data_IF_665170781100
#
_entry.id   IF_665170781100
#
_cell.length_a   1.000
_cell.length_b   1.000
_cell.length_c   1.000
_cell.angle_alpha   90.00
_cell.angle_beta   90.00
_cell.angle_gamma   90.00
#
_symmetry.space_group_name_H-M   'P 1'
#
loop_
_entity.id
_entity.type
_entity.pdbx_description
1 polymer ?
#
# COMPACT_ATOMS: atom_id res chain seq x y z
N UNK A 1 2.95 -11.35 18.26
CA UNK A 1 3.62 -10.41 17.17
C UNK A 1 2.63 -9.41 16.61
N UNK A 2 2.55 -8.44 16.70
CA UNK A 2 1.55 -7.30 16.06
C UNK A 2 2.27 -7.32 14.59
N UNK A 3 1.76 -7.56 13.99
CA UNK A 3 1.87 -7.43 12.15
C UNK A 3 1.85 -5.91 12.19
N UNK A 4 2.85 -5.20 10.81
CA UNK A 4 3.28 -4.14 10.37
C UNK A 4 2.26 -3.76 10.53
N UNK A 5 1.05 -4.14 9.86
CA UNK A 5 -0.21 -3.69 9.23
C UNK A 5 -0.79 -3.02 10.60
N UNK A 6 -1.01 -4.36 11.47
CA UNK A 6 -1.89 -3.77 12.34
C UNK A 6 -1.45 -3.31 13.45
N UNK A 7 0.00 -2.36 13.80
CA UNK A 7 0.98 -1.27 14.13
C UNK A 7 0.61 -0.19 13.40
N UNK A 8 0.93 -0.19 11.77
CA UNK A 8 0.47 1.01 10.96
C UNK A 8 -0.96 1.29 11.36
N UNK A 9 -1.73 0.49 11.38
CA UNK A 9 -3.63 0.89 11.41
C UNK A 9 -3.67 1.83 13.07
N UNK A 10 -3.07 1.06 13.93
CA UNK A 10 -3.19 1.18 15.01
C UNK A 10 -2.64 3.07 15.77
N UNK A 11 -1.20 3.32 14.62
CA UNK A 11 -0.37 4.53 14.55
C UNK A 11 -1.35 5.64 13.86
N UNK A 12 -2.30 5.17 12.53
CA UNK A 12 -2.94 6.06 12.07
C UNK A 12 -4.08 7.15 12.74
N UNK A 13 -3.18 8.50 13.03
CA UNK A 13 -4.32 9.64 13.44
C UNK A 13 -5.24 9.69 12.38
N UNK A 14 -6.55 8.86 12.90
CA UNK A 14 -8.00 9.35 11.86
C UNK A 14 -8.65 10.96 12.30
N UNK A 15 -8.26 11.60 13.18
CA UNK A 15 -8.15 13.22 13.04
C UNK A 15 -7.70 13.88 11.59
N UNK A 16 -6.79 13.11 10.35
CA UNK A 16 -6.61 13.65 9.35
C UNK A 16 -7.46 13.58 8.12
N UNK A 17 -8.43 12.25 8.30
CA UNK A 17 -9.43 12.35 7.34
C UNK A 17 -10.43 13.95 7.22
N UNK A 18 -10.20 14.07 5.90
CA UNK A 18 -11.02 15.72 5.79
C UNK A 18 -12.52 14.89 5.41
N UNK A 19 -12.86 13.60 5.51
CA UNK A 19 -14.59 12.89 4.90
C UNK A 19 -14.62 13.70 3.69
N UNK A 20 -13.83 13.96 3.11
CA UNK A 20 -14.57 14.91 1.60
C UNK A 20 -15.12 13.55 0.60
N UNK A 21 -14.95 12.24 0.85
CA UNK A 21 -15.35 11.26 -0.39
C UNK A 21 -14.59 10.79 -1.25
N UNK A 22 -13.79 11.52 -1.59
CA UNK A 22 -12.62 11.61 -2.59
C UNK A 22 -12.57 10.20 -3.06
N UNK A 23 -11.85 9.63 -2.09
CA UNK A 23 -11.49 8.08 -1.99
C UNK A 23 -12.36 7.24 -1.78
N UNK A 24 -13.59 7.39 -1.82
CA UNK A 24 -14.51 6.20 -1.80
C UNK A 24 -15.24 6.73 -3.67
N UNK A 25 -14.98 7.81 -4.46
CA UNK A 25 -15.26 8.51 -5.50
C UNK A 25 -14.51 7.56 -6.52
N UNK A 26 -13.12 7.47 -6.48
CA UNK A 26 -12.67 7.30 -7.50
C UNK A 26 -11.40 5.94 -6.54
N UNK A 27 -11.42 4.67 -6.63
CA UNK A 27 -10.64 3.64 -6.31
C UNK A 27 -9.71 3.15 -7.34
N UNK A 28 -8.31 2.87 -7.06
CA UNK A 28 -7.87 1.66 -7.52
C UNK A 28 -7.09 0.49 -6.58
N UNK A 29 -7.14 -0.25 -7.36
CA UNK A 29 -6.06 -1.29 -6.43
C UNK A 29 -4.88 -1.69 -7.33
N UNK A 30 -3.51 -2.34 -6.66
CA UNK A 30 -2.43 -3.26 -7.27
C UNK A 30 -2.80 -4.06 -8.00
N UNK A 31 -3.69 -4.53 -8.07
CA UNK A 31 -4.45 -5.72 -8.49
C UNK A 31 -5.43 -5.73 -9.58
N UNK A 32 -5.03 -6.38 -10.82
CA UNK A 32 -5.90 -5.97 -12.24
C UNK A 32 -7.59 -6.40 -11.36
N UNK A 33 -8.91 -5.95 -12.25
CA UNK A 33 -9.90 -6.81 -12.47
C UNK A 33 -10.05 -8.52 -12.15
N UNK A 34 -9.28 -8.78 -13.42
CA UNK A 34 -9.57 -10.45 -13.26
C UNK A 34 -8.59 -11.05 -12.10
N UNK A 35 -7.50 -10.68 -11.78
CA UNK A 35 -6.57 -11.40 -9.91
C UNK A 35 -8.03 -11.08 -9.11
N UNK A 36 -8.33 -9.85 -9.31
CA UNK A 36 -9.18 -9.33 -8.14
C UNK A 36 -10.57 -10.84 -7.84
N UNK A 37 -10.82 -10.87 -9.05
CA UNK A 37 -12.15 -11.83 -9.88
C UNK A 37 -11.75 -13.15 -9.24
N UNK A 38 -10.37 -13.66 -9.49
CA UNK A 38 -9.56 -14.71 -9.17
C UNK A 38 -9.25 -15.11 -8.35
N UNK A 39 -9.18 -14.25 -6.89
CA UNK A 39 -9.15 -14.30 -5.97
C UNK A 39 -10.59 -14.40 -4.90
N UNK A 40 -11.16 -13.78 -5.41
CA UNK A 40 -13.00 -14.06 -5.25
C UNK A 40 -13.42 -14.97 -5.28
N UNK A 41 -12.85 -15.79 -6.16
CA UNK A 41 -13.18 -17.27 -6.61
C UNK A 41 -12.73 -18.12 -5.35
N UNK A 42 -11.69 -18.16 -5.23
CA UNK A 42 -10.36 -18.61 -4.26
C UNK A 42 -10.77 -18.34 -2.42
N UNK A 43 -11.69 -17.66 -2.29
CA UNK A 43 -12.07 -17.29 -1.20
C UNK A 43 -11.69 -16.45 -0.48
N UNK A 44 -10.66 -15.15 -0.81
CA UNK A 44 -10.05 -14.09 -0.49
C UNK A 44 -11.34 -12.88 -0.04
N UNK A 45 -10.92 -13.26 1.60
CA UNK A 45 -11.65 -11.96 2.32
C UNK A 45 -12.09 -10.51 1.87
N UNK A 46 -10.50 -10.71 1.59
CA UNK A 46 -10.17 -8.81 1.06
C UNK A 46 -10.39 -8.89 -0.51
N UNK A 47 -10.72 -9.40 -1.09
CA UNK A 47 -11.08 -9.25 -2.79
C UNK A 47 -12.43 -9.25 -2.91
N UNK A 48 -13.16 -10.18 -2.67
CA UNK A 48 -14.26 -10.27 -1.62
C UNK A 48 -15.03 -9.17 -0.91
N UNK A 49 -14.90 -8.77 0.26
CA UNK A 49 -15.33 -7.15 0.70
C UNK A 49 -14.88 -5.94 -0.62
N UNK A 50 -14.03 -6.23 -1.23
CA UNK A 50 -13.48 -5.03 -1.89
C UNK A 50 -14.74 -4.80 -3.28
N UNK A 51 -14.78 -5.98 -3.49
CA UNK A 51 -15.48 -6.49 -5.14
C UNK A 51 -17.10 -5.87 -4.48
N UNK A 52 -17.71 -6.31 -3.51
CA UNK A 52 -18.76 -6.06 -2.72
C UNK A 52 -19.23 -4.94 -2.98
N UNK A 53 -18.55 -4.39 -2.63
CA UNK A 53 -18.82 -2.25 -2.34
C UNK A 53 -18.21 -1.66 -3.15
N UNK A 54 -16.79 -1.98 -3.92
CA UNK A 54 -16.45 -1.07 -5.22
C UNK A 54 -16.45 -1.70 -6.70
N UNK A 55 -17.46 -0.70 -7.34
CA UNK A 55 -18.09 -1.19 -8.47
C UNK A 55 -16.95 -0.67 -9.72
N UNK A 56 -16.79 -1.43 -10.75
CA UNK A 56 -15.65 -0.75 -12.00
C UNK A 56 -16.41 0.32 -12.55
N UNK A 57 -15.27 1.32 -13.01
CA UNK A 57 -16.14 2.06 -13.96
C UNK A 57 -15.87 1.09 -15.36
N UNK A 58 -16.60 1.59 -16.61
CA UNK A 58 -16.44 1.07 -18.06
C UNK A 58 -15.59 0.97 -18.84
N UNK A 59 -14.32 2.64 -18.30
CA UNK A 59 -13.61 3.02 -18.77
C UNK A 59 -12.24 4.06 -17.99
N UNK A 60 -11.27 4.18 -18.03
CA UNK A 60 -10.42 4.99 -17.43
C UNK A 60 -11.01 6.63 -17.66
N UNK A 61 -11.67 7.08 -18.49
CA UNK A 61 -12.43 8.07 -19.32
C UNK A 61 -13.30 7.99 -18.55
N UNK A 62 -14.17 7.17 -18.35
CA UNK A 62 -15.46 6.93 -17.23
C UNK A 62 -15.13 7.95 -15.73
N UNK A 63 -13.91 6.95 -15.28
CA UNK A 63 -13.38 7.67 -14.15
C UNK A 63 -12.87 8.87 -13.96
N UNK A 64 -12.27 9.61 -15.06
CA UNK A 64 -11.94 10.90 -15.57
C UNK A 64 -13.29 11.70 -15.24
N UNK A 65 -13.77 11.74 -15.69
CA UNK A 65 -15.43 12.37 -15.69
C UNK A 65 -15.73 12.42 -14.11
N UNK A 66 -15.26 11.42 -13.54
CA UNK A 66 -16.14 11.78 -11.92
C UNK A 66 -15.16 12.70 -10.74
N UNK A 67 -13.51 11.97 -11.01
CA UNK A 67 -12.23 12.73 -10.56
C UNK A 67 -11.59 12.98 -11.35
N UNK A 68 -11.01 13.89 -12.30
CA UNK A 68 -9.68 13.67 -13.32
C UNK A 68 -8.56 14.10 -12.47
N UNK A 69 -8.15 14.48 -11.43
CA UNK A 69 -7.27 15.07 -10.81
C UNK A 69 -6.33 13.77 -10.09
N UNK A 70 -7.54 12.91 -9.71
CA UNK A 70 -7.27 11.99 -8.49
C UNK A 70 -6.96 10.88 -9.45
N UNK A 71 -7.58 10.55 -10.85
CA UNK A 71 -7.37 9.24 -11.90
C UNK A 71 -6.24 10.04 -12.49
N UNK A 72 -5.56 11.21 -12.61
CA UNK A 72 -4.53 11.20 -13.42
C UNK A 72 -3.05 11.51 -12.45
N UNK A 73 -3.75 11.26 -11.17
CA UNK A 73 -2.75 11.70 -10.04
C UNK A 73 -2.12 10.11 -9.93
N UNK A 74 -3.11 9.05 -9.52
CA UNK A 74 -2.54 7.87 -9.67
C UNK A 74 -2.44 6.80 -11.05
N UNK A 75 -2.73 7.59 -12.15
CA UNK A 75 -1.53 7.35 -13.22
C UNK A 75 -0.05 7.87 -13.20
N UNK A 76 0.30 9.16 -12.80
CA UNK A 76 1.25 9.20 -12.90
C UNK A 76 2.19 8.50 -11.64
N UNK A 77 1.59 8.66 -10.40
CA UNK A 77 2.51 7.99 -9.51
C UNK A 77 2.53 6.47 -9.76
N UNK A 78 1.61 5.77 -10.43
CA UNK A 78 1.70 4.10 -10.87
C UNK A 78 2.70 3.83 -12.16
N UNK A 79 2.89 5.19 -12.93
CA UNK A 79 3.92 5.25 -13.91
C UNK A 79 5.39 5.37 -13.67
N UNK A 80 5.66 5.56 -12.23
CA UNK A 80 6.93 5.39 -11.79
C UNK A 80 7.58 3.93 -11.69
N UNK A 81 6.75 3.29 -11.82
CA UNK A 81 6.78 1.29 -11.46
C UNK A 81 7.32 0.89 -13.03
N UNK A 82 8.40 0.42 -12.46
CA UNK A 82 8.81 -0.36 -14.15
C UNK A 82 8.38 -1.41 -14.78
N UNK A 83 6.96 -2.07 -14.34
CA UNK A 83 6.07 -2.86 -14.68
C UNK A 83 4.63 -2.21 -14.83
N UNK A 84 4.64 -0.76 -15.21
CA UNK A 84 3.28 -0.10 -15.38
C UNK A 84 2.99 -0.48 -16.90
N UNK A 85 1.84 -0.88 -16.72
CA UNK A 85 0.78 -1.33 -18.06
C UNK A 85 -0.59 -0.62 -17.58
N UNK A 86 -0.81 0.52 -18.33
CA UNK A 86 -2.27 1.30 -18.34
C UNK A 86 -3.60 0.44 -18.15
N UNK A 87 -3.40 -0.38 -19.18
CA UNK A 87 -4.63 -1.42 -19.41
C UNK A 87 -4.77 -3.00 -18.73
N UNK A 88 -3.89 -2.73 -17.49
CA UNK A 88 -3.81 -3.33 -16.05
C UNK A 88 -4.81 -2.54 -15.08
N UNK A 89 -5.18 -1.08 -14.94
CA UNK A 89 -5.57 -0.37 -14.14
C UNK A 89 -7.01 -0.68 -14.44
N UNK A 90 -7.75 -0.63 -13.39
CA UNK A 90 -9.45 -0.65 -13.14
C UNK A 90 -9.32 0.50 -12.08
N UNK A 91 -10.18 1.41 -12.53
CA UNK A 91 -10.67 2.44 -11.62
C UNK A 91 -11.97 2.10 -10.82
N UNK A 92 -12.42 2.21 -9.78
CA UNK A 92 -13.79 1.69 -8.88
C UNK A 92 -14.68 2.70 -8.26
N UNK A 93 -15.83 2.99 -8.25
CA UNK A 93 -16.58 3.98 -7.38
C UNK A 93 -17.38 2.84 -6.51
N UNK A 94 -17.26 3.70 -5.17
CA UNK A 94 -17.93 2.72 -3.76
C UNK A 94 -19.78 3.15 -4.41
N UNK A 95 -20.14 1.63 -4.39
CA UNK A 95 -21.51 2.16 -4.35
C UNK A 95 -22.74 2.65 -3.53
N UNK A 96 -22.30 2.26 -2.15
CA UNK A 96 -22.51 3.47 -0.96
C UNK A 96 -22.43 4.92 -0.75
N UNK A 97 -21.65 5.64 -2.11
CA UNK A 97 -21.13 6.96 -1.66
C UNK A 97 -22.37 7.83 -2.42
N UNK A 98 -22.77 8.74 -1.81
CA UNK A 98 -23.51 9.38 -2.13
C UNK A 98 -23.37 11.09 -2.71
N UNK A 99 -23.91 11.47 -3.18
CA UNK A 99 -24.12 12.63 -4.20
C UNK A 99 -23.36 13.94 -2.93
N UNK A 100 -24.16 14.18 -1.78
CA UNK A 100 -22.85 14.56 -0.83
C UNK A 100 -21.73 14.61 -0.37
N UNK A 101 -20.81 13.04 -0.59
CA UNK A 101 -19.95 12.85 -0.21
C UNK A 101 -20.44 11.84 0.93
N UNK A 102 -21.60 11.65 1.71
CA UNK A 102 -21.86 11.06 2.82
C UNK A 102 -21.73 9.39 2.63
N UNK A 103 -22.20 8.62 3.79
CA UNK A 103 -22.05 6.87 3.61
C UNK A 103 -23.02 6.55 4.04
N UNK A 104 -24.13 5.82 3.87
CA UNK A 104 -24.96 5.73 4.81
C UNK A 104 -24.79 4.60 5.78
N UNK A 105 -23.68 3.70 5.39
CA UNK A 105 -23.17 2.86 6.48
C UNK A 105 -22.11 3.24 6.92
N UNK A 106 -22.00 4.63 7.07
CA UNK A 106 -20.38 4.85 7.97
C UNK A 106 -19.58 4.14 9.05
N UNK A 107 -21.00 4.14 9.88
CA UNK A 107 -20.65 3.35 11.38
C UNK A 107 -20.59 2.42 11.12
N UNK A 108 -21.28 1.07 9.91
CA UNK A 108 -21.31 -0.30 10.01
C UNK A 108 -19.90 -0.65 8.80
N UNK A 109 -18.97 0.70 8.48
CA UNK A 109 -18.37 0.44 7.68
C UNK A 109 -17.47 -0.85 7.00
N UNK A 110 -17.46 -1.52 6.36
CA UNK A 110 -16.07 -3.07 6.43
C UNK A 110 -14.50 -2.21 6.91
N UNK A 111 -14.16 -3.40 7.45
CA UNK A 111 -12.53 -3.00 8.11
C UNK A 111 -11.69 -2.43 6.99
N UNK A 112 -11.63 -2.87 5.30
CA UNK A 112 -11.53 -2.34 4.29
C UNK A 112 -12.01 -0.84 4.34
N UNK A 113 -12.86 0.10 4.45
CA UNK A 113 -13.43 1.50 4.61
C UNK A 113 -12.56 1.84 5.73
N UNK A 114 -12.51 1.27 7.14
CA UNK A 114 -12.11 1.90 8.00
C UNK A 114 -10.60 2.23 8.15
N UNK A 115 -9.78 1.16 7.06
CA UNK A 115 -8.38 1.16 7.01
C UNK A 115 -7.78 1.94 6.07
N UNK A 116 -8.32 2.61 5.50
CA UNK A 116 -8.06 3.34 4.38
C UNK A 116 -7.16 4.65 5.09
N UNK A 117 -6.23 5.53 4.52
CA UNK A 117 -5.18 4.27 3.51
C UNK A 117 -4.08 3.37 4.28
N UNK A 118 -4.29 1.94 3.77
CA UNK A 118 -3.95 0.86 4.20
C UNK A 118 -2.33 0.71 4.47
N UNK A 119 -1.74 1.05 3.66
CA UNK A 119 -0.08 1.65 3.93
C UNK A 119 0.40 2.77 3.63
N UNK A 120 1.54 2.92 3.70
CA UNK A 120 2.49 4.08 3.55
C UNK A 120 2.53 4.95 1.75
N UNK A 121 2.29 3.50 1.29
CA UNK A 121 2.34 3.58 -0.03
C UNK A 121 1.17 3.70 -1.10
N UNK A 122 -0.23 4.04 -0.22
CA UNK A 122 -1.69 4.20 -0.84
C UNK A 122 -1.72 5.57 -0.88
N UNK A 123 -1.93 5.33 -2.49
CA UNK A 123 -1.82 6.89 -3.42
C UNK A 123 -3.16 7.44 -3.18
N UNK A 124 -3.04 8.78 -2.54
CA UNK A 124 -4.20 9.54 -2.13
C UNK A 124 -4.65 10.89 -3.15
N UNK A 125 -6.11 11.14 -2.97
CA UNK A 125 -6.17 12.63 -3.70
C UNK A 125 -4.89 13.45 -2.77
N UNK A 126 -4.72 14.54 -4.04
CA UNK A 126 -4.30 15.73 -3.98
C UNK A 126 -5.12 16.52 -2.70
N UNK A 127 -4.22 17.32 -1.56
CA UNK A 127 -4.95 18.13 -0.87
C UNK A 127 -5.38 16.74 0.22
N UNK A 128 -5.48 15.60 0.13
CA UNK A 128 -5.40 14.73 1.42
C UNK A 128 -4.67 15.08 3.11
N UNK A 129 -5.76 14.83 4.09
CA UNK A 129 -5.27 15.52 5.04
C UNK A 129 -4.03 14.23 5.82
N UNK A 130 -4.12 13.10 5.12
CA UNK A 130 -2.97 12.20 5.26
C UNK A 130 -1.52 11.97 4.35
N UNK A 131 -1.65 12.84 3.34
CA UNK A 131 -0.41 13.18 2.32
C UNK A 131 0.61 13.56 3.52
N UNK A 132 0.99 14.51 4.06
CA UNK A 132 2.17 14.63 4.97
C UNK A 132 2.74 13.29 5.76
N UNK A 133 1.55 12.66 6.72
CA UNK A 133 1.80 11.57 7.13
C UNK A 133 2.21 10.51 6.77
N UNK A 134 1.30 10.12 5.76
CA UNK A 134 2.44 9.03 4.40
C UNK A 134 3.30 9.20 3.83
N UNK A 135 3.84 10.72 3.54
CA UNK A 135 5.07 11.18 3.34
C UNK A 135 6.03 10.69 4.76
N UNK A 136 5.75 10.72 5.81
CA UNK A 136 6.72 10.51 6.90
C UNK A 136 6.52 8.88 7.00
N UNK A 137 5.69 8.21 6.78
CA UNK A 137 5.70 6.79 7.07
C UNK A 137 6.43 6.30 6.07
N UNK A 138 6.46 6.57 4.74
CA UNK A 138 7.38 6.06 4.18
C UNK A 138 9.01 6.51 4.15
N UNK A 139 9.54 7.84 4.65
CA UNK A 139 10.58 8.03 4.88
C UNK A 139 10.82 7.36 6.28
N UNK A 140 10.08 6.69 7.18
CA UNK A 140 10.49 5.87 8.00
C UNK A 140 10.51 4.66 8.13
N UNK A 141 10.07 4.19 6.81
CA UNK A 141 10.34 2.94 6.37
C UNK A 141 11.84 2.57 5.49
N UNK A 142 12.14 3.71 4.65
CA UNK A 142 13.04 3.85 4.17
C UNK A 142 14.51 4.25 4.68
N UNK A 143 14.34 4.75 6.04
CA UNK A 143 15.54 5.15 7.17
C UNK A 143 15.80 3.43 7.54
N UNK A 144 14.45 2.74 7.66
CA UNK A 144 14.50 1.18 8.56
C UNK A 144 15.21 0.53 7.43
N UNK A 145 14.90 0.61 6.22
CA UNK A 145 15.58 -0.34 4.83
C UNK A 145 17.32 -0.08 5.20
N UNK A 146 17.62 1.68 4.92
CA UNK A 146 19.34 1.69 4.94
C UNK A 146 19.90 1.14 6.04
N UNK A 147 19.56 1.34 6.92
CA UNK A 147 20.04 1.03 8.52
C UNK A 147 20.36 -0.48 8.52
N UNK A 148 19.02 -1.38 8.00
CA UNK A 148 19.15 -3.00 7.23
C UNK A 148 20.29 -3.18 6.57
N UNK A 149 20.39 -2.39 5.34
CA UNK A 149 21.35 -2.49 4.06
C UNK A 149 23.03 -2.24 5.24
N UNK A 150 23.09 -0.93 5.86
CA UNK A 150 24.17 -0.79 6.79
C UNK A 150 25.04 -1.91 7.93
N UNK A 151 23.92 -2.95 8.66
CA UNK A 151 23.90 -3.78 9.23
C UNK A 151 24.25 -5.07 8.73
N UNK A 152 23.93 -4.89 7.38
CA UNK A 152 24.17 -6.20 6.15
C UNK A 152 25.77 -6.42 6.08
N UNK A 153 26.20 -4.85 5.57
CA UNK A 153 27.32 -4.51 5.37
C UNK A 153 27.82 -5.05 6.43
N UNK A 154 27.86 -4.76 7.44
CA UNK A 154 28.49 -4.92 9.05
C UNK A 154 29.02 -6.22 9.05
N UNK A 155 27.84 -7.04 9.07
CA UNK A 155 28.22 -8.65 9.24
C UNK A 155 28.76 -8.99 7.78
N UNK A 156 28.49 -8.77 6.89
CA UNK A 156 29.85 -9.46 5.85
C UNK A 156 31.23 -8.88 6.13
N UNK A 157 30.85 -8.09 6.71
CA UNK A 157 32.43 -7.62 7.41
C UNK A 157 32.57 -9.04 8.78
N UNK A 158 31.74 -8.75 9.93
CA UNK A 158 32.26 -9.59 10.83
C UNK A 158 32.37 -11.25 10.15
N UNK A 159 31.45 -11.92 8.93
CA UNK A 159 31.42 -12.86 8.44
C UNK A 159 32.73 -13.28 7.92
N UNK A 160 33.88 -12.25 7.41
CA UNK A 160 35.06 -12.54 6.94
C UNK A 160 36.23 -12.74 8.36
N UNK A 161 35.76 -11.65 9.05
CA UNK A 161 36.50 -12.22 10.47
C UNK A 161 36.64 -12.88 11.54
N UNK A 162 35.50 -13.94 11.52
CA UNK A 162 35.73 -15.03 12.39
C UNK A 162 35.49 -16.42 11.37
N UNK A 163 36.79 -17.39 11.89
CA UNK A 163 36.29 -18.66 11.44
C UNK A 163 35.52 -19.34 12.59
N UNK A 164 34.58 -19.14 13.95
CA UNK A 164 33.90 -19.72 14.57
C UNK A 164 32.60 -20.35 13.61
N UNK A 165 32.51 -21.99 13.56
CA UNK A 165 31.11 -22.30 13.15
C UNK A 165 29.90 -21.97 13.55
N UNK A 166 29.79 -21.57 15.07
CA UNK A 166 28.71 -21.21 15.76
C UNK A 166 28.16 -20.08 15.36
N UNK A 167 28.79 -19.11 15.65
CA UNK A 167 29.35 -17.72 15.29
C UNK A 167 28.15 -17.80 13.66
N UNK A 168 29.12 -18.39 12.44
CA UNK A 168 28.54 -18.66 10.98
C UNK A 168 27.35 -18.35 10.68
N UNK A 169 26.55 -19.83 11.77
CA UNK A 169 25.40 -20.08 11.40
C UNK A 169 24.22 -18.80 12.07
N UNK A 170 24.76 -18.48 13.56
CA UNK A 170 24.06 -17.32 14.24
C UNK A 170 24.33 -15.41 13.04
N UNK A 171 25.66 -15.38 12.45
CA UNK A 171 25.69 -14.30 11.18
C UNK A 171 24.61 -14.96 9.91
N UNK A 172 24.74 -15.76 9.70
CA UNK A 172 23.58 -15.90 8.45
C UNK A 172 22.46 -16.57 8.89
N UNK A 173 21.61 -16.95 10.14
CA UNK A 173 19.99 -16.33 10.25
C UNK A 173 19.98 -14.91 10.46
N UNK A 174 21.27 -14.16 10.73
CA UNK A 174 20.45 -12.56 10.62
C UNK A 174 20.72 -11.92 9.35
N UNK A 175 21.02 -12.37 8.88
CA UNK A 175 21.99 -12.02 7.30
C UNK A 175 20.14 -12.30 6.36
N UNK A 176 20.12 -14.01 6.59
CA UNK A 176 18.68 -13.99 6.21
C UNK A 176 17.26 -13.07 6.38
N UNK A 177 17.30 -12.38 7.94
CA UNK A 177 16.45 -12.41 8.41
C UNK A 177 16.20 -10.24 7.58
N UNK A 178 17.72 -10.08 7.48
CA UNK A 178 18.14 -8.48 7.25
C UNK A 178 17.64 -8.19 5.38
N UNK A 179 17.93 -9.64 4.52
CA UNK A 179 18.05 -9.63 3.42
C UNK A 179 15.98 -9.69 3.17
N UNK A 180 15.65 -10.28 3.81
CA UNK A 180 14.31 -10.54 3.87
C UNK A 180 13.39 -9.17 3.86
N UNK A 181 14.26 -8.28 4.83
CA UNK A 181 13.09 -7.01 5.57
C UNK A 181 13.61 -6.19 4.24
N UNK A 182 14.85 -6.04 3.41
CA UNK A 182 14.83 -5.19 2.46
C UNK A 182 14.20 -5.33 1.04
N UNK A 183 13.89 -7.17 0.76
CA UNK A 183 13.23 -7.17 0.00
C UNK A 183 11.72 -7.53 0.12
N UNK A 184 11.13 -6.70 1.29
CA UNK A 184 9.64 -6.70 1.39
C UNK A 184 9.48 -5.66 0.88
N UNK A 185 10.10 -4.43 0.79
CA UNK A 185 10.35 -3.21 -0.16
C UNK A 185 11.14 -2.73 -1.51
N UNK A 186 11.35 -4.10 -1.94
CA UNK A 186 11.82 -4.32 -3.37
C UNK A 186 10.86 -3.45 -4.48
N UNK A 187 9.69 -4.03 -3.91
CA UNK A 187 8.61 -3.27 -5.32
C UNK A 187 8.46 -1.62 -4.98
N UNK A 188 8.69 -0.82 -4.11
CA UNK A 188 8.66 0.36 -3.55
C UNK A 188 10.07 0.92 -4.10
N UNK A 189 10.69 0.34 -4.84
CA UNK A 189 12.28 0.72 -5.23
C UNK A 189 13.35 0.68 -4.14
N UNK A 190 13.10 0.06 -3.45
CA UNK A 190 14.25 -0.38 -2.26
C UNK A 190 15.75 -0.39 -2.68
N UNK A 191 16.04 -0.49 -3.89
CA UNK A 191 17.15 -0.97 -4.26
C UNK A 191 18.37 0.36 -4.39
N UNK A 192 16.98 1.65 -4.91
CA UNK A 192 17.52 3.10 -4.59
C UNK A 192 17.45 3.49 -3.27
N UNK A 193 17.17 3.24 -1.89
CA UNK A 193 17.07 4.08 -1.02
C UNK A 193 18.61 4.17 -0.24
#
# INVERSE_FOLDING_TARGET
MVSYEENYLNKRPQRLCHMCGRCCRVVTTSKTYFELKHLEAQGDEGAIDFLKIFVPYPSIEAAREVDKELVDNVIEKMSEADDFDINKITFYGCKYLLDDNTCPIYEERPALCRHCPSTPWAIVPPGCGFEAWLFLKREEAKQKVRKAKEDYLELQLLKTKTKDPDNLKKIESVENKIKHTIELYKKYGSENW
#
